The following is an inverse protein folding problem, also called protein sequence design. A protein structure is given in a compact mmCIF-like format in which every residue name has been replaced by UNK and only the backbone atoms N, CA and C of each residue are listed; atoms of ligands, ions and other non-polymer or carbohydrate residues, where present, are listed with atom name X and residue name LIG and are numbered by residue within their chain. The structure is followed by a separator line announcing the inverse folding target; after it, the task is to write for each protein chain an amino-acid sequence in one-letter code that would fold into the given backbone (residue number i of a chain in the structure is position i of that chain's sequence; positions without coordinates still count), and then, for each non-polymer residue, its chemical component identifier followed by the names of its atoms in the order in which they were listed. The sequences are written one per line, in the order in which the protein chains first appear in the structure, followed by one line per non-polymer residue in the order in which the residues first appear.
data_IF_482879369222
#
_entry.id   IF_482879369222
#
_cell.length_a   1.000
_cell.length_b   1.000
_cell.length_c   1.000
_cell.angle_alpha   90.00
_cell.angle_beta   90.00
_cell.angle_gamma   90.00
#
_symmetry.space_group_name_H-M   'P 1'
#
loop_
_entity.id
_entity.type
_entity.pdbx_description
1 polymer ?
#
# COMPACT_ATOMS: atom_id res chain seq x y z
N UNK A 1 -20.91 -68.86 -7.81
CA UNK A 1 -22.09 -67.97 -7.44
C UNK A 1 -20.59 -66.87 -6.73
N UNK A 2 -21.03 -65.71 -7.57
CA UNK A 2 -20.05 -64.45 -7.15
C UNK A 2 -20.61 -63.68 -6.13
N UNK A 3 -19.65 -63.83 -4.68
CA UNK A 3 -20.34 -62.94 -3.86
C UNK A 3 -20.10 -61.31 -3.89
N UNK A 4 -21.33 -60.64 -3.89
CA UNK A 4 -21.30 -59.01 -4.11
C UNK A 4 -20.82 -58.62 -2.83
N UNK A 5 -19.48 -58.35 -2.66
CA UNK A 5 -19.19 -57.28 -1.63
C UNK A 5 -19.73 -55.69 -1.22
N UNK A 6 -20.59 -56.26 -0.25
CA UNK A 6 -21.17 -54.63 0.27
C UNK A 6 -20.29 -53.76 0.89
N UNK A 7 -19.41 -52.86 0.22
CA UNK A 7 -18.83 -51.80 0.21
C UNK A 7 -19.76 -50.91 1.05
N UNK A 8 -19.56 -50.84 2.58
CA UNK A 8 -20.01 -49.97 3.78
C UNK A 8 -20.14 -49.01 3.38
N UNK A 9 -20.59 -48.41 3.11
CA UNK A 9 -20.55 -46.64 2.50
C UNK A 9 -20.65 -45.65 4.40
N UNK A 10 -20.06 -44.61 4.34
CA UNK A 10 -20.06 -43.48 5.33
C UNK A 10 -21.77 -43.48 5.76
N UNK A 11 -21.67 -43.19 7.07
CA UNK A 11 -22.46 -42.96 7.36
C UNK A 11 -23.01 -41.07 7.83
N UNK A 12 -24.48 -41.01 7.53
CA UNK A 12 -24.77 -39.08 7.80
C UNK A 12 -23.95 -38.76 9.31
N UNK A 13 -24.11 -39.57 10.15
CA UNK A 13 -23.54 -39.33 11.69
C UNK A 13 -21.81 -39.33 11.62
N UNK A 14 -20.98 -40.17 10.93
CA UNK A 14 -19.64 -40.06 11.12
C UNK A 14 -18.91 -38.99 10.27
N UNK A 15 -20.00 -38.29 9.18
CA UNK A 15 -19.52 -37.09 8.47
C UNK A 15 -20.11 -36.12 9.49
N UNK A 16 -20.69 -36.06 10.18
CA UNK A 16 -20.90 -34.60 11.25
C UNK A 16 -20.02 -34.71 12.36
N UNK A 17 -19.78 -35.85 12.47
CA UNK A 17 -18.58 -35.47 13.69
C UNK A 17 -17.54 -35.59 13.54
N UNK A 18 -17.02 -35.73 12.03
CA UNK A 18 -15.66 -35.38 11.57
C UNK A 18 -15.72 -33.73 11.38
N UNK A 19 -16.63 -33.56 10.67
CA UNK A 19 -16.60 -32.03 10.38
C UNK A 19 -16.57 -31.52 11.40
N UNK A 20 -17.45 -31.61 12.76
CA UNK A 20 -17.07 -31.03 13.76
C UNK A 20 -15.89 -31.34 14.51
N UNK A 21 -15.17 -32.06 14.42
CA UNK A 21 -13.61 -31.73 14.69
C UNK A 21 -13.28 -31.43 14.48
N UNK A 22 -12.81 -31.31 13.20
CA UNK A 22 -12.04 -30.26 11.73
C UNK A 22 -12.72 -28.95 12.60
N UNK A 23 -13.61 -28.48 12.55
CA UNK A 23 -14.03 -27.48 12.73
C UNK A 23 -13.08 -26.93 14.51
N UNK A 24 -13.25 -27.50 15.09
CA UNK A 24 -12.38 -27.47 16.16
C UNK A 24 -10.77 -27.16 16.20
N UNK A 25 -10.41 -28.42 15.63
CA UNK A 25 -9.33 -28.15 15.19
C UNK A 25 -8.88 -27.19 14.55
N UNK A 26 -9.59 -26.74 13.44
CA UNK A 26 -9.52 -25.59 12.99
C UNK A 26 -9.26 -23.75 13.19
N UNK A 27 -9.60 -24.27 14.35
CA UNK A 27 -9.83 -22.69 14.96
C UNK A 27 -8.39 -22.65 16.10
N UNK A 28 -7.96 -23.77 15.89
CA UNK A 28 -6.93 -23.82 17.14
C UNK A 28 -5.58 -23.72 16.29
N UNK A 29 -5.71 -24.10 14.48
CA UNK A 29 -4.26 -24.44 14.04
C UNK A 29 -4.16 -23.14 13.29
N UNK A 30 -5.33 -22.23 12.54
CA UNK A 30 -5.09 -21.26 11.90
C UNK A 30 -4.04 -20.13 12.77
N UNK A 31 -4.94 -19.73 14.18
CA UNK A 31 -3.79 -18.69 14.62
C UNK A 31 -2.56 -19.02 14.81
N UNK A 32 -2.12 -19.89 14.96
CA UNK A 32 -0.52 -20.83 15.17
C UNK A 32 -0.05 -20.85 14.01
N UNK A 33 -0.57 -21.39 13.13
CA UNK A 33 0.05 -21.08 11.68
C UNK A 33 0.62 -20.09 10.95
N UNK A 34 -0.75 -18.70 11.23
CA UNK A 34 -0.85 -17.09 10.92
C UNK A 34 0.66 -17.07 11.79
N UNK A 35 1.02 -17.24 13.11
CA UNK A 35 1.91 -16.55 13.61
C UNK A 35 3.36 -17.18 13.18
N UNK A 36 3.39 -18.69 13.01
CA UNK A 36 4.65 -19.23 12.26
C UNK A 36 5.00 -18.62 10.67
N UNK A 37 4.10 -18.16 10.40
CA UNK A 37 4.29 -17.32 9.05
C UNK A 37 4.52 -16.33 9.05
N UNK A 38 4.45 -15.59 10.21
CA UNK A 38 5.16 -13.90 10.34
C UNK A 38 6.20 -14.10 10.60
N UNK A 39 6.65 -15.38 12.07
CA UNK A 39 7.72 -14.78 12.33
C UNK A 39 9.26 -15.69 11.22
N UNK A 40 8.59 -16.60 9.94
CA UNK A 40 9.22 -16.70 9.03
C UNK A 40 9.32 -15.47 8.21
N UNK A 41 8.05 -14.87 7.85
CA UNK A 41 8.67 -13.61 7.02
C UNK A 41 9.51 -12.63 7.76
N UNK A 42 9.86 -12.51 9.08
CA UNK A 42 10.04 -11.25 9.56
C UNK A 42 11.70 -11.85 9.75
N UNK A 43 12.10 -13.35 10.01
CA UNK A 43 13.55 -13.79 9.62
C UNK A 43 14.26 -13.27 8.28
N UNK A 44 13.23 -14.19 7.29
CA UNK A 44 13.02 -13.57 6.21
C UNK A 44 13.91 -12.32 5.93
N UNK A 45 13.05 -11.19 6.12
CA UNK A 45 13.04 -9.95 6.09
C UNK A 45 14.28 -9.69 6.74
N UNK A 46 14.86 -9.76 8.15
CA UNK A 46 15.87 -9.14 8.68
C UNK A 46 17.02 -9.90 8.05
N UNK A 47 17.18 -11.20 7.25
CA UNK A 47 17.99 -11.50 6.45
C UNK A 47 18.52 -10.92 4.91
N UNK A 48 17.49 -10.99 4.37
CA UNK A 48 16.92 -9.32 3.09
C UNK A 48 17.53 -8.12 3.40
N UNK A 49 17.04 -7.62 4.47
CA UNK A 49 18.07 -6.23 5.37
C UNK A 49 19.63 -6.26 5.84
N UNK A 50 20.33 -7.70 6.09
CA UNK A 50 21.12 -7.43 6.49
C UNK A 50 22.25 -7.13 5.25
N UNK A 51 21.87 -8.71 3.83
CA UNK A 51 22.38 -8.66 3.08
C UNK A 51 22.26 -7.30 2.10
N UNK A 52 21.12 -6.63 2.21
CA UNK A 52 21.08 -5.23 1.49
C UNK A 52 21.48 -4.24 1.95
N UNK A 53 22.10 -3.90 3.33
CA UNK A 53 23.12 -3.20 3.79
C UNK A 53 24.40 -3.29 3.57
N UNK A 54 25.07 -5.00 3.66
CA UNK A 54 26.43 -5.22 3.01
C UNK A 54 26.38 -5.30 1.56
N UNK A 55 25.69 -5.18 0.29
CA UNK A 55 25.80 -4.62 -0.58
C UNK A 55 26.07 -3.47 -0.49
N UNK A 56 24.54 -2.55 0.02
CA UNK A 56 25.12 -0.73 -0.09
C UNK A 56 26.39 -0.63 0.32
N UNK A 57 27.09 -1.28 1.35
CA UNK A 57 28.44 -0.93 2.08
C UNK A 57 29.40 -1.35 0.64
N UNK A 58 29.06 -2.39 0.33
CA UNK A 58 30.45 -2.96 -1.29
C UNK A 58 30.46 -1.32 -2.34
N UNK A 59 29.12 -1.37 -2.13
CA UNK A 59 29.13 -0.18 -3.45
C UNK A 59 29.75 1.05 -3.18
N UNK A 60 29.14 1.31 -1.75
CA UNK A 60 30.09 2.96 -1.35
C UNK A 60 31.56 2.90 -1.23
N UNK A 61 32.28 1.14 -1.94
CA UNK A 61 33.53 1.37 -1.95
C UNK A 61 34.15 1.77 -3.34
N UNK A 62 32.94 1.31 -3.86
CA UNK A 62 33.34 1.54 -5.54
C UNK A 62 33.07 2.77 -5.98
N UNK A 63 32.05 3.38 -5.41
CA UNK A 63 30.95 4.94 -5.75
C UNK A 63 31.89 5.98 -4.73
N UNK A 64 32.98 6.66 -5.23
CA UNK A 64 33.72 7.64 -4.24
C UNK A 64 33.78 7.68 -3.26
N UNK A 65 34.55 7.10 -2.34
CA UNK A 65 34.62 6.97 -0.89
C UNK A 65 34.72 8.74 -0.02
N UNK A 66 34.64 9.85 -0.80
CA UNK A 66 34.63 10.85 -0.36
C UNK A 66 32.75 11.43 -0.80
N UNK A 67 32.38 10.91 -0.72
CA UNK A 67 30.88 11.41 -0.48
C UNK A 67 30.19 10.94 0.83
N UNK A 68 29.81 11.96 1.36
CA UNK A 68 28.83 12.16 2.69
C UNK A 68 27.83 10.83 3.00
N UNK A 69 26.87 11.29 1.79
CA UNK A 69 26.02 10.75 1.57
C UNK A 69 26.15 9.41 0.33
N UNK A 70 25.95 8.12 0.45
CA UNK A 70 26.33 6.95 -0.70
C UNK A 70 25.19 7.44 -1.50
N UNK A 71 24.18 7.50 -1.49
CA UNK A 71 22.92 7.80 -2.47
C UNK A 71 22.81 9.64 -2.44
N UNK A 72 23.78 9.97 -2.39
CA UNK A 72 23.73 11.78 -3.36
C UNK A 72 23.11 11.94 -4.26
N UNK A 73 21.90 12.93 -4.38
CA UNK A 73 20.93 13.04 -5.15
C UNK A 73 19.69 12.14 -5.68
N UNK A 74 19.30 10.94 -4.59
CA UNK A 74 18.53 9.96 -4.69
C UNK A 74 17.45 10.03 -3.73
N UNK A 75 16.77 10.77 -4.45
CA UNK A 75 15.60 10.92 -2.92
C UNK A 75 14.45 10.05 -2.36
N UNK A 76 14.29 9.15 -3.05
CA UNK A 76 13.73 8.09 -3.03
C UNK A 76 14.52 6.17 -2.85
N UNK A 77 13.59 5.41 -1.90
CA UNK A 77 14.14 4.26 -1.73
C UNK A 77 14.24 2.90 -2.79
N UNK A 78 13.31 3.37 -3.85
CA UNK A 78 13.22 2.84 -5.18
C UNK A 78 14.13 3.00 -6.00
N UNK A 79 14.67 4.38 -5.73
CA UNK A 79 15.91 4.80 -6.91
C UNK A 79 17.49 4.22 -6.08
N UNK A 80 17.44 4.35 -4.86
CA UNK A 80 18.22 3.70 -3.86
C UNK A 80 18.96 2.65 -4.62
N UNK A 81 17.55 1.53 -4.50
CA UNK A 81 17.47 -0.03 -4.85
C UNK A 81 18.19 0.34 -6.24
N UNK A 82 17.47 0.68 -7.11
CA UNK A 82 17.52 0.87 -8.47
C UNK A 82 19.31 1.35 -8.91
N UNK A 83 19.71 2.02 -8.35
CA UNK A 83 21.14 2.59 -8.00
C UNK A 83 21.89 0.98 -8.23
N UNK A 84 21.83 0.27 -7.04
CA UNK A 84 22.34 -0.94 -6.54
C UNK A 84 22.22 -2.04 -7.50
N UNK A 85 21.01 -2.04 -8.42
CA UNK A 85 20.38 -2.72 -9.38
C UNK A 85 21.77 -2.90 -10.50
N UNK A 86 21.41 -1.26 -11.01
CA UNK A 86 22.26 -1.01 -11.81
C UNK A 86 23.39 -0.91 -12.08
N UNK A 87 24.03 -1.00 -10.84
CA UNK A 87 25.70 -0.94 -10.65
C UNK A 87 25.80 -2.75 -10.55
N UNK A 88 24.96 -3.53 -10.37
CA UNK A 88 25.38 -5.13 -10.27
C UNK A 88 25.35 -5.49 -8.80
N UNK A 89 25.25 -4.86 -7.69
CA UNK A 89 25.01 -5.30 -6.34
C UNK A 89 23.81 -6.21 -6.20
N UNK A 90 22.51 -5.91 -6.53
CA UNK A 90 21.23 -6.82 -6.68
C UNK A 90 20.88 -7.06 -8.05
N UNK A 91 20.63 -7.86 -8.10
CA UNK A 91 19.97 -8.82 -9.07
C UNK A 91 18.36 -8.34 -9.34
N UNK A 92 17.89 -7.81 -8.20
CA UNK A 92 16.23 -7.16 -8.15
C UNK A 92 15.80 -6.17 -6.91
N UNK A 93 15.30 -6.04 -6.75
CA UNK A 93 14.69 -4.83 -5.80
C UNK A 93 14.37 -5.80 -4.63
N UNK A 94 14.77 -5.61 -3.71
CA UNK A 94 14.74 -6.73 -2.61
C UNK A 94 13.48 -5.94 -1.77
N UNK A 95 11.88 -6.92 -1.22
CA UNK A 95 10.94 -6.40 -1.25
C UNK A 95 10.36 -7.32 0.39
N UNK A 96 10.56 -7.03 1.44
CA UNK A 96 9.75 -7.08 2.81
C UNK A 96 8.99 -8.28 2.42
N UNK A 97 8.58 -9.28 3.23
CA UNK A 97 7.62 -10.29 3.31
C UNK A 97 6.52 -9.98 3.85
N UNK A 98 6.76 -9.44 5.31
CA UNK A 98 5.79 -9.40 6.33
C UNK A 98 5.07 -7.50 5.11
N UNK A 99 3.53 -8.15 5.83
CA UNK A 99 2.41 -7.09 5.32
C UNK A 99 3.27 -5.73 6.14
N UNK A 100 2.78 -4.67 5.74
CA UNK A 100 3.28 -3.27 6.06
C UNK A 100 4.39 -2.62 6.63
N UNK A 101 5.34 -3.32 6.29
CA UNK A 101 7.13 -3.60 6.50
C UNK A 101 7.59 -3.08 5.41
N UNK A 102 8.48 -1.99 5.64
CA UNK A 102 8.97 -1.60 4.02
C UNK A 102 11.01 -1.65 4.84
N UNK A 103 11.83 -1.66 3.15
CA UNK A 103 13.16 -1.46 3.77
C UNK A 103 13.16 0.06 3.09
N UNK A 104 13.63 1.47 4.55
CA UNK A 104 13.54 2.20 4.34
C UNK A 104 15.39 2.56 4.11
N UNK A 105 15.75 3.44 2.90
CA UNK A 105 17.49 4.30 3.87
C UNK A 105 17.15 5.34 4.84
N UNK A 106 18.18 5.35 6.13
CA UNK A 106 18.57 6.30 6.93
C UNK A 106 19.78 6.79 6.60
N UNK A 107 19.64 8.32 6.12
CA UNK A 107 20.38 9.37 5.32
C UNK A 107 21.86 9.43 6.63
N UNK A 108 21.41 9.70 8.07
CA UNK A 108 22.28 9.38 8.95
C UNK A 108 22.81 8.72 9.32
N UNK A 109 22.21 7.50 9.15
CA UNK A 109 23.23 6.28 9.44
C UNK A 109 23.73 5.66 8.43
N UNK A 110 23.35 6.15 7.39
CA UNK A 110 23.96 5.29 5.71
C UNK A 110 23.16 3.88 5.53
N UNK A 111 22.27 3.02 6.46
CA UNK A 111 22.07 2.07 6.30
C UNK A 111 20.67 1.69 6.16
N UNK A 112 20.33 0.95 5.46
CA UNK A 112 18.58 0.01 5.51
C UNK A 112 18.03 -0.18 7.02
N UNK A 113 16.94 0.45 6.75
CA UNK A 113 16.60 0.14 8.15
C UNK A 113 14.52 -0.66 8.07
N UNK A 114 14.82 -1.71 8.67
CA UNK A 114 12.62 -2.18 8.68
C UNK A 114 12.17 -0.81 9.19
N UNK A 115 11.50 -0.10 8.53
CA UNK A 115 10.38 0.82 8.48
C UNK A 115 8.59 0.51 8.52
N UNK A 116 7.80 0.70 9.60
CA UNK A 116 6.19 0.19 9.63
C UNK A 116 5.49 1.14 8.57
N UNK A 117 6.47 2.07 8.14
CA UNK A 117 6.01 3.19 6.69
C UNK A 117 6.84 3.40 5.48
N UNK A 118 6.68 3.45 4.67
CA UNK A 118 7.23 3.85 3.27
C UNK A 118 8.05 5.03 3.39
N UNK A 119 9.21 5.41 3.20
CA UNK A 119 9.89 6.81 2.66
C UNK A 119 9.53 7.86 1.65
N UNK A 120 8.38 8.69 2.62
CA UNK A 120 7.76 9.33 1.65
C UNK A 120 8.14 10.23 0.21
N UNK A 121 7.62 10.12 -0.76
CA UNK A 121 8.00 10.90 -1.97
C UNK A 121 7.94 12.45 -1.58
N UNK A 122 9.26 12.54 -2.17
CA UNK A 122 9.40 14.04 -2.65
C UNK A 122 8.25 14.80 -3.23
N UNK A 123 7.66 15.19 -2.62
CA UNK A 123 6.37 16.58 -3.30
C UNK A 123 7.06 17.75 -4.03
N UNK A 124 7.94 17.79 -5.03
CA UNK A 124 8.04 19.10 -5.56
C UNK A 124 6.98 19.40 -6.55
N UNK A 125 6.93 20.63 -6.73
CA UNK A 125 6.08 21.31 -7.43
C UNK A 125 4.29 21.50 -6.07
N UNK A 126 4.67 20.87 -4.97
CA UNK A 126 3.57 20.80 -3.78
C UNK A 126 3.89 21.63 -2.86
N UNK A 127 3.35 22.63 -1.95
CA UNK A 127 3.38 23.34 -0.96
C UNK A 127 2.39 22.94 -0.23
N UNK A 128 2.57 23.62 1.51
CA UNK A 128 1.85 23.66 2.64
C UNK A 128 0.50 25.25 2.30
N UNK A 129 -0.46 24.84 2.60
CA UNK A 129 -1.34 26.13 2.54
C UNK A 129 -1.24 26.62 3.71
N UNK A 130 -1.70 27.52 4.27
CA UNK A 130 -1.28 28.85 5.47
C UNK A 130 -3.03 29.48 6.00
N UNK A 131 -3.00 30.18 6.62
CA UNK A 131 -4.47 30.95 6.96
C UNK A 131 -5.72 29.51 7.68
N UNK A 132 -6.44 29.95 7.00
CA UNK A 132 -7.72 28.63 6.87
C UNK A 132 -7.62 27.64 6.21
N UNK A 133 -6.34 27.45 5.21
CA UNK A 133 -5.80 26.73 4.72
C UNK A 133 -4.58 25.64 5.41
N UNK A 134 -4.34 26.06 6.23
CA UNK A 134 -3.25 25.36 7.40
C UNK A 134 -3.75 23.23 7.30
N UNK A 135 -2.35 22.82 7.11
CA UNK A 135 -2.64 21.56 6.54
C UNK A 135 -3.33 20.90 5.47
N UNK A 136 -3.20 21.93 4.25
CA UNK A 136 -3.72 21.36 2.92
C UNK A 136 -2.15 21.32 2.23
N UNK A 137 -2.08 20.14 1.62
CA UNK A 137 -1.43 20.16 0.19
C UNK A 137 -1.71 20.80 -0.73
N UNK A 138 -1.04 21.53 -1.51
CA UNK A 138 -1.72 22.51 -2.70
C UNK A 138 -1.03 22.85 -3.76
N UNK A 139 -0.66 23.21 -4.70
CA UNK A 139 -0.07 23.51 -5.72
C UNK A 139 -0.05 22.22 -7.10
N UNK A 140 1.07 21.96 -7.98
CA UNK A 140 0.70 21.16 -8.70
C UNK A 140 2.11 20.45 -8.35
N UNK A 141 2.19 18.70 -8.24
CA UNK A 141 3.04 18.21 -8.42
C UNK A 141 3.92 18.17 -9.33
N UNK A 142 4.68 17.99 -9.73
CA UNK A 142 6.03 18.01 -10.88
C UNK A 142 7.67 17.43 -10.12
N UNK A 143 7.21 16.29 -9.08
CA UNK A 143 8.50 15.24 -8.89
C UNK A 143 8.05 14.13 -10.25
N UNK A 144 9.17 13.16 -10.56
CA UNK A 144 9.06 12.24 -11.43
C UNK A 144 8.66 10.78 -10.72
N UNK A 145 8.19 10.67 -9.18
CA UNK A 145 8.09 9.64 -8.39
C UNK A 145 5.97 9.28 -9.05
N UNK A 146 6.66 8.31 -9.84
CA UNK A 146 5.03 8.13 -10.13
C UNK A 146 4.41 6.61 -9.09
N UNK A 147 4.99 6.29 -8.16
CA UNK A 147 4.51 5.55 -7.00
C UNK A 147 4.60 6.31 -5.66
N UNK A 148 3.79 6.75 -5.74
CA UNK A 148 3.66 8.40 -4.66
C UNK A 148 3.56 7.59 -3.34
N UNK A 149 4.30 7.88 -2.37
CA UNK A 149 4.21 7.48 -0.60
C UNK A 149 3.88 9.13 -0.03
N UNK A 150 2.39 8.84 0.30
CA UNK A 150 2.04 10.56 1.23
C UNK A 150 3.06 11.04 2.20
N UNK A 151 3.35 11.70 2.59
CA UNK A 151 3.97 11.84 3.83
C UNK A 151 3.23 11.89 4.90
N UNK A 152 3.57 12.25 5.87
CA UNK A 152 2.26 12.55 7.40
C UNK A 152 2.78 14.01 7.34
N UNK A 153 3.75 14.70 7.47
CA UNK A 153 4.02 16.33 7.23
C UNK A 153 4.73 16.87 5.81
N UNK A 154 4.10 18.38 5.64
CA UNK A 154 5.11 18.41 4.89
C UNK A 154 5.62 20.15 5.82
N UNK A 155 6.72 20.50 5.91
CA UNK A 155 7.79 21.52 6.55
C UNK A 155 6.91 21.66 8.26
N UNK A 156 6.90 20.13 8.74
CA UNK A 156 6.46 20.14 9.84
C UNK A 156 5.31 20.51 10.24
N UNK A 157 4.26 20.57 9.52
CA UNK A 157 2.79 20.56 9.72
C UNK A 157 2.44 19.37 8.67
N UNK A 158 1.31 18.67 10.05
CA UNK A 158 0.52 17.39 9.53
C UNK A 158 -0.15 18.15 8.26
N UNK A 159 -0.09 16.90 7.24
CA UNK A 159 -1.17 16.85 6.13
C UNK A 159 -2.73 16.79 6.53
N UNK A 160 -4.12 17.47 6.46
CA UNK A 160 -4.91 16.86 7.05
C UNK A 160 -5.70 17.15 5.34
N UNK A 161 -5.36 17.72 3.89
CA UNK A 161 -6.12 17.71 3.22
C UNK A 161 -5.56 17.73 1.59
N UNK A 162 -5.93 16.84 1.11
CA UNK A 162 -4.89 16.97 -0.42
C UNK A 162 -6.08 17.77 -1.22
N UNK A 163 -5.90 19.11 -1.97
CA UNK A 163 -6.22 19.98 -2.57
C UNK A 163 -6.38 19.57 -3.30
N UNK A 164 -7.14 20.50 -4.55
CA UNK A 164 -7.63 20.51 -5.83
C UNK A 164 -6.47 20.14 -6.53
N UNK A 165 -6.57 18.80 -7.70
CA UNK A 165 -5.68 19.24 -8.70
C UNK A 165 -4.45 18.78 -8.52
N UNK A 166 -3.70 18.94 -7.42
CA UNK A 166 -2.28 18.57 -7.25
C UNK A 166 -1.66 17.56 -7.87
N UNK A 167 -2.37 16.55 -8.20
CA UNK A 167 -1.71 15.16 -8.22
C UNK A 167 -2.35 14.82 -9.60
N UNK A 168 -3.29 15.77 -9.86
CA UNK A 168 -3.89 15.35 -11.69
C UNK A 168 -2.94 15.34 -12.71
N UNK A 169 -2.88 14.42 -13.76
CA UNK A 169 -2.37 14.01 -14.65
C UNK A 169 -0.92 13.89 -14.40
N UNK A 170 -0.34 13.22 -13.46
CA UNK A 170 0.98 12.92 -13.16
C UNK A 170 1.32 11.75 -13.72
N UNK A 171 0.66 10.50 -13.77
CA UNK A 171 1.11 9.35 -14.78
C UNK A 171 1.39 8.18 -13.36
N UNK A 172 0.56 9.00 -12.56
CA UNK A 172 0.81 8.00 -11.04
C UNK A 172 0.85 6.54 -10.78
N UNK A 173 1.25 5.45 -10.42
CA UNK A 173 1.24 3.99 -11.03
C UNK A 173 0.55 3.51 -9.59
N UNK A 174 1.19 3.92 -8.43
CA UNK A 174 0.71 3.49 -6.96
C UNK A 174 0.44 5.01 -6.28
N UNK A 175 -0.15 4.86 -5.11
CA UNK A 175 -0.50 5.91 -4.36
C UNK A 175 -0.79 4.95 -2.85
N UNK A 176 0.24 5.17 -1.78
CA UNK A 176 0.44 4.45 -0.59
C UNK A 176 0.11 5.91 0.05
N UNK A 177 -1.09 5.70 1.14
CA UNK A 177 -1.02 6.58 2.30
C UNK A 177 -0.43 5.96 3.65
N UNK A 178 0.23 6.19 4.61
CA UNK A 178 0.41 5.74 5.80
C UNK A 178 -0.82 5.48 6.87
N UNK A 179 -0.77 4.35 7.64
CA UNK A 179 -1.74 4.20 8.71
C UNK A 179 -2.15 5.83 9.48
N UNK A 180 -1.01 5.82 10.03
CA UNK A 180 -0.92 6.99 10.99
C UNK A 180 -1.05 8.52 9.93
N UNK A 181 -1.81 8.39 8.66
CA UNK A 181 -1.91 9.67 8.55
C UNK A 181 -3.18 9.98 9.07
N UNK A 182 -3.47 11.67 8.93
CA UNK A 182 -4.58 12.02 9.68
C UNK A 182 -4.98 13.02 8.40
N UNK A 183 -5.66 12.66 7.20
CA UNK A 183 -5.74 13.15 6.23
C UNK A 183 -7.38 12.97 5.79
N UNK A 184 -8.41 13.71 6.05
CA UNK A 184 -9.43 13.98 6.28
C UNK A 184 -10.14 14.43 5.35
N UNK A 185 -9.78 14.73 3.93
CA UNK A 185 -10.75 15.49 2.75
C UNK A 185 -9.75 15.40 1.97
N UNK A 186 -9.94 14.54 0.59
CA UNK A 186 -9.50 14.57 -0.74
C UNK A 186 -10.39 15.92 -1.67
N UNK A 187 -9.86 16.45 -2.45
CA UNK A 187 -9.90 17.36 -2.97
C UNK A 187 -10.63 17.01 -4.13
N UNK A 188 -11.36 18.13 -5.37
CA UNK A 188 -11.68 17.68 -6.15
C UNK A 188 -10.83 17.49 -7.43
N UNK A 189 -10.55 16.82 -7.90
CA UNK A 189 -9.55 16.23 -9.26
C UNK A 189 -8.22 16.11 -8.43
N UNK A 190 -8.35 15.53 -7.30
CA UNK A 190 -6.88 15.67 -6.68
C UNK A 190 -6.03 14.41 -7.31
N UNK A 191 -6.29 13.26 -7.53
CA UNK A 191 -5.66 12.15 -8.12
C UNK A 191 -6.55 11.74 -9.70
N UNK A 192 -7.34 12.68 -9.78
CA UNK A 192 -7.90 12.59 -11.57
C UNK A 192 -6.57 12.15 -12.99
N UNK A 193 -7.07 11.75 -13.55
CA UNK A 193 -6.18 11.63 -14.93
C UNK A 193 -5.11 10.64 -14.50
N UNK A 194 -4.97 9.30 -13.66
CA UNK A 194 -3.29 8.73 -13.44
C UNK A 194 -3.79 6.98 -13.89
N UNK A 195 -2.87 5.99 -13.79
CA UNK A 195 -2.57 5.02 -13.79
C UNK A 195 -2.99 4.33 -12.89
N UNK A 196 -3.32 4.58 -11.39
CA UNK A 196 -3.67 3.88 -10.29
C UNK A 196 -4.50 2.87 -11.01
N UNK A 197 -4.23 1.29 -10.50
CA UNK A 197 -5.19 0.08 -10.54
C UNK A 197 -5.58 -0.10 -9.20
N UNK A 198 -5.15 0.36 -8.07
CA UNK A 198 -5.66 -0.06 -6.77
C UNK A 198 -5.70 1.32 -5.44
N UNK A 199 -6.59 1.46 -4.65
CA UNK A 199 -6.38 2.12 -4.13
C UNK A 199 -6.97 1.94 -2.22
N UNK A 200 -6.39 2.47 -1.46
CA UNK A 200 -6.43 2.24 -0.33
C UNK A 200 -7.04 3.86 0.04
N UNK A 201 -8.33 3.95 0.87
CA UNK A 201 -8.55 5.07 1.28
C UNK A 201 -8.73 4.69 2.94
N UNK A 202 -8.23 6.23 3.57
CA UNK A 202 -7.19 5.91 5.24
C UNK A 202 -8.42 6.01 5.87
N UNK A 203 -8.64 5.46 6.86
CA UNK A 203 -9.91 5.06 7.82
C UNK A 203 -10.46 6.59 8.16
N UNK A 204 -9.42 7.96 8.33
CA UNK A 204 -9.49 9.14 8.52
C UNK A 204 -9.98 10.03 7.44
N UNK A 205 -10.25 9.11 6.14
CA UNK A 205 -11.17 10.20 5.13
C UNK A 205 -12.22 10.17 5.11
N UNK A 206 -12.93 10.96 5.34
CA UNK A 206 -14.45 11.04 5.39
C UNK A 206 -15.04 11.93 4.82
N UNK A 207 -14.12 12.36 3.45
CA UNK A 207 -14.82 13.36 2.48
C UNK A 207 -13.98 12.79 1.10
N UNK A 208 -14.84 12.28 -0.15
CA UNK A 208 -13.95 12.75 -1.12
C UNK A 208 -14.59 13.41 -2.19
N UNK A 209 -14.21 14.21 -2.51
CA UNK A 209 -14.78 15.48 -3.78
C UNK A 209 -14.90 14.54 -5.40
N UNK A 210 -15.48 15.98 -6.04
CA UNK A 210 -16.01 15.81 -7.31
C UNK A 210 -14.94 15.25 -8.25
N UNK A 211 -14.68 14.08 -8.63
CA UNK A 211 -13.69 13.55 -9.70
C UNK A 211 -12.16 13.20 -9.31
N UNK A 212 -12.05 13.10 -7.55
CA UNK A 212 -11.07 12.81 -6.91
C UNK A 212 -9.99 11.54 -7.38
N UNK A 213 -10.35 10.51 -7.64
CA UNK A 213 -9.95 9.47 -8.16
C UNK A 213 -10.62 8.91 -9.82
N UNK A 214 -11.15 10.22 -10.61
CA UNK A 214 -11.82 9.66 -11.66
C UNK A 214 -10.76 9.40 -12.43
N UNK A 215 -11.73 8.91 -13.79
CA UNK A 215 -9.83 8.46 -15.09
C UNK A 215 -8.98 7.85 -14.87
N UNK A 216 -9.31 6.60 -13.27
CA UNK A 216 -8.14 6.12 -13.14
C UNK A 216 -8.36 4.61 -13.22
N UNK A 217 -7.72 3.43 -13.83
CA UNK A 217 -7.94 2.17 -14.09
C UNK A 217 -8.06 1.67 -12.83
N UNK A 218 -8.91 1.83 -11.68
CA UNK A 218 -8.96 1.68 -10.91
C UNK A 218 -9.97 -0.19 -10.41
N UNK A 219 -9.09 -1.05 -9.79
CA UNK A 219 -9.75 -2.48 -10.61
C UNK A 219 -10.18 -2.61 -8.74
N UNK A 220 -9.90 -2.24 -7.97
CA UNK A 220 -9.48 -2.76 -6.39
C UNK A 220 -9.34 -1.18 -5.66
N UNK A 221 -10.81 -1.51 -4.31
CA UNK A 221 -10.72 -0.34 -3.47
C UNK A 221 -10.88 -0.93 -2.38
N UNK A 222 -9.73 -0.37 -0.87
CA UNK A 222 -9.98 -0.63 0.21
C UNK A 222 -10.00 0.67 1.16
N UNK A 223 -11.30 0.96 1.77
CA UNK A 223 -12.04 2.01 1.96
C UNK A 223 -12.90 1.74 3.30
N UNK A 224 -12.11 2.66 4.34
CA UNK A 224 -12.89 2.63 5.58
C UNK A 224 -14.26 3.20 6.33
N UNK A 225 -15.01 3.17 6.88
CA UNK A 225 -16.50 3.67 7.06
C UNK A 225 -16.67 5.13 7.37
N UNK A 226 -17.68 5.28 6.90
CA UNK A 226 -18.41 6.78 6.85
C UNK A 226 -17.99 7.60 5.83
N UNK A 227 -16.79 7.30 4.95
CA UNK A 227 -16.52 8.30 3.93
C UNK A 227 -18.35 9.06 2.81
N UNK A 228 -18.17 10.14 3.12
CA UNK A 228 -19.02 10.53 1.82
C UNK A 228 -18.26 10.82 0.41
N UNK A 229 -19.31 10.46 -0.68
CA UNK A 229 -18.91 10.79 -1.93
C UNK A 229 -19.44 11.84 -2.76
N UNK A 230 -18.90 12.84 -3.36
CA UNK A 230 -19.57 13.39 -4.39
C UNK A 230 -19.79 12.86 -5.67
N UNK A 231 -20.40 13.73 -6.48
CA UNK A 231 -20.11 12.63 -7.99
C UNK A 231 -18.74 12.54 -8.78
N UNK A 232 -18.57 11.33 -9.42
CA UNK A 232 -17.93 10.50 -9.98
C UNK A 232 -16.39 10.79 -9.33
N UNK A 233 -16.89 10.28 -8.19
CA UNK A 233 -15.40 10.23 -7.15
C UNK A 233 -14.52 9.34 -8.39
N UNK A 234 -14.67 8.08 -8.23
CA UNK A 234 -14.28 7.13 -9.22
C UNK A 234 -14.65 6.63 -10.69
N UNK A 235 -14.54 6.02 -11.53
CA UNK A 235 -14.65 5.54 -13.04
C UNK A 235 -16.20 5.13 -12.77
N UNK A 236 -17.42 5.39 -12.96
CA UNK A 236 -18.23 5.04 -13.26
C UNK A 236 -19.00 5.19 -11.34
N UNK A 237 -18.80 5.77 -10.76
CA UNK A 237 -19.17 6.41 -9.50
C UNK A 237 -20.12 5.67 -8.52
N UNK A 238 -21.56 5.60 -9.35
CA UNK A 238 -22.52 5.08 -9.08
C UNK A 238 -22.75 3.65 -8.23
N UNK A 239 -21.76 2.49 -9.58
CA UNK A 239 -21.67 1.52 -9.18
C UNK A 239 -20.94 1.24 -7.80
N UNK A 240 -19.79 1.46 -8.00
CA UNK A 240 -19.00 1.74 -6.75
C UNK A 240 -20.25 2.49 -5.28
N UNK A 241 -20.31 3.71 -5.39
CA UNK A 241 -20.72 4.42 -4.62
C UNK A 241 -22.18 3.55 -3.80
N UNK A 242 -22.58 2.63 -4.94
CA UNK A 242 -23.96 2.25 -4.39
C UNK A 242 -24.01 0.96 -3.79
N UNK A 243 -22.59 0.60 -4.13
CA UNK A 243 -22.51 -1.00 -3.50
C UNK A 243 -21.77 -0.89 -2.27
N UNK A 244 -21.05 0.22 -1.81
CA UNK A 244 -20.28 0.98 -0.83
C UNK A 244 -21.36 1.18 0.66
N UNK A 245 -22.58 2.17 -0.07
CA UNK A 245 -23.87 2.40 1.14
C UNK A 245 -24.12 1.16 1.29
N UNK A 246 -24.54 0.05 0.45
CA UNK A 246 -25.58 -0.81 0.66
C UNK A 246 -24.23 -1.92 1.73
N UNK A 247 -22.75 -2.11 1.55
CA UNK A 247 -21.89 -2.97 2.77
C UNK A 247 -21.08 -2.51 3.43
N UNK A 248 -21.17 -0.78 3.20
CA UNK A 248 -20.17 -0.59 4.38
C UNK A 248 -18.61 -0.72 3.96
N UNK A 249 -18.05 -0.25 4.91
CA UNK A 249 -16.59 -0.53 4.98
C UNK A 249 -15.74 -1.40 4.47
N UNK A 250 -14.45 -1.46 3.98
CA UNK A 250 -14.31 -3.22 3.30
C UNK A 250 -13.54 -3.11 1.78
N UNK A 251 -13.05 -3.82 1.44
CA UNK A 251 -12.07 -4.50 0.01
C UNK A 251 -13.22 -4.85 -1.06
N UNK A 252 -13.07 -4.20 -2.09
CA UNK A 252 -13.85 -4.05 -2.87
C UNK A 252 -13.23 -4.61 -3.96
N UNK A 253 -13.62 -5.75 -5.41
CA UNK A 253 -13.02 -6.10 -6.43
C UNK A 253 -13.92 -5.15 -7.59
N UNK A 254 -13.55 -4.95 -8.53
CA UNK A 254 -14.33 -4.61 -9.88
C UNK A 254 -14.06 -6.20 -10.76
N UNK A 255 -15.08 -6.94 -10.62
CA UNK A 255 -15.41 -8.42 -11.79
C UNK A 255 -16.60 -8.24 -12.59
N UNK A 256 -16.17 -8.47 -13.91
CA UNK A 256 -17.07 -8.48 -14.96
C UNK A 256 -18.30 -7.05 -15.25
N UNK A 257 -17.41 -6.28 -14.53
CA UNK A 257 -18.67 -5.14 -14.57
C UNK A 257 -18.86 -4.55 -13.76
N UNK A 258 -18.75 -5.02 -12.28
CA UNK A 258 -19.43 -5.10 -11.30
C UNK A 258 -18.62 -5.05 -10.18
N UNK A 259 -18.80 -4.00 -9.06
CA UNK A 259 -18.05 -4.22 -7.81
C UNK A 259 -18.35 -5.67 -6.90
N UNK A 260 -17.60 -6.09 -6.22
CA UNK A 260 -17.84 -6.83 -5.73
C UNK A 260 -16.62 -6.89 -4.29
N UNK A 261 -17.96 -7.01 -2.96
CA UNK A 261 -17.33 -6.78 -1.71
C UNK A 261 -16.21 -8.29 -1.18
N UNK A 262 -15.31 -8.33 -1.23
CA UNK A 262 -14.58 -9.78 -0.29
C UNK A 262 -14.69 -9.98 1.01
#
# INVERSE_FOLDING_TARGET
MRRVLYKKGFTLLELIIVIAIMAVLATILIPTVTGYIEKANTATDIANLRSLNSVSQLYRFESNPIQEDLFTGLTTDSDRMNALITHNYLSEAVVPKQKNVYFTWKTDTQQWMMANSKVPSDLNGVTMGTGGHKGYIKGSYSGSTLDLVMPLTLNNVNITHVYQDVFNGKGLTSLYFDPACVITEIHARAFNNNNLTEVTIPNTVTKLDYAAFNNNPITKITIGPNVTFETNVFRNNNAFRDTYLAQGAGTYLFIGGSWVKQ
#
